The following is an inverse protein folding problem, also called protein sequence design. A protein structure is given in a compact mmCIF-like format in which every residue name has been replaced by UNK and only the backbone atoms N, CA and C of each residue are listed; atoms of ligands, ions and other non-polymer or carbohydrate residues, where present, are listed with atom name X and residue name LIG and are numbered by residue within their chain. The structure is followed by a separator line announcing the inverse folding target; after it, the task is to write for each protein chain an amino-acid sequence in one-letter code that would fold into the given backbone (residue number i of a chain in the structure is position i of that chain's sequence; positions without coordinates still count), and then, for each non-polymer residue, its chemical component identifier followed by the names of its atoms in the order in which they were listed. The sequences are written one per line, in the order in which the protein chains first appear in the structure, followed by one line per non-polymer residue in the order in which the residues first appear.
data_IF_688829441540
#
_entry.id   IF_688829441540
#
_cell.length_a   1.000
_cell.length_b   1.000
_cell.length_c   1.000
_cell.angle_alpha   90.00
_cell.angle_beta   90.00
_cell.angle_gamma   90.00
#
_symmetry.space_group_name_H-M   'P 1'
#
loop_
_entity.id
_entity.type
_entity.pdbx_description
1 polymer ?
#
# COMPACT_ATOMS: atom_id res chain seq x y z
N UNK A 1 14.77 8.73 -19.69
CA UNK A 1 14.73 8.88 -18.22
C UNK A 1 13.79 7.77 -17.80
N UNK A 2 14.88 6.48 -17.30
CA UNK A 2 13.72 6.12 -16.78
C UNK A 2 12.99 5.94 -15.84
N UNK A 3 11.83 5.21 -15.86
CA UNK A 3 10.39 5.73 -14.65
C UNK A 3 10.79 4.96 -13.08
N UNK A 4 11.67 4.17 -13.41
CA UNK A 4 12.80 3.65 -11.86
C UNK A 4 13.05 5.11 -11.27
N UNK A 5 13.65 6.46 -11.85
CA UNK A 5 14.02 7.43 -10.87
C UNK A 5 13.02 8.48 -10.50
N UNK A 6 11.82 8.15 -11.46
CA UNK A 6 10.61 9.31 -10.91
C UNK A 6 9.51 8.86 -10.18
N UNK A 7 9.91 7.04 -10.02
CA UNK A 7 9.53 6.28 -8.99
C UNK A 7 9.55 6.34 -7.55
N UNK A 8 11.42 6.45 -7.37
CA UNK A 8 12.10 7.23 -6.00
C UNK A 8 11.89 8.51 -5.66
N UNK A 9 11.46 9.40 -6.43
CA UNK A 9 11.34 11.02 -6.26
C UNK A 9 9.97 11.07 -5.94
N UNK A 10 8.86 10.55 -6.37
CA UNK A 10 7.51 10.11 -5.67
C UNK A 10 7.15 9.34 -4.55
N UNK A 11 7.79 8.59 -4.00
CA UNK A 11 8.06 7.62 -3.10
C UNK A 11 8.95 8.83 -2.24
N UNK A 12 9.74 9.22 -1.65
CA UNK A 12 10.43 10.54 -0.60
C UNK A 12 9.48 11.33 -0.25
N UNK A 13 8.70 11.69 -1.84
CA UNK A 13 7.92 12.99 -1.82
C UNK A 13 6.30 12.16 -0.89
N UNK A 14 6.04 11.32 -1.02
CA UNK A 14 4.85 10.95 -0.25
C UNK A 14 5.67 10.87 1.42
N UNK A 15 6.42 10.28 1.80
CA UNK A 15 7.28 10.37 2.60
C UNK A 15 7.49 10.90 3.47
N UNK A 16 7.80 12.28 2.85
CA UNK A 16 8.25 13.80 3.38
C UNK A 16 6.75 13.86 3.59
N UNK A 17 5.42 13.93 2.74
CA UNK A 17 4.24 14.44 2.43
C UNK A 17 3.70 13.74 4.12
N UNK A 18 3.82 12.62 4.15
CA UNK A 18 3.67 12.32 5.51
C UNK A 18 4.04 12.98 6.75
N UNK A 19 5.57 13.58 6.34
CA UNK A 19 6.11 14.09 7.21
C UNK A 19 5.85 15.63 7.37
N UNK A 20 5.55 16.18 6.48
CA UNK A 20 5.33 17.85 6.23
C UNK A 20 4.10 18.09 6.11
N UNK A 21 3.01 17.38 6.21
CA UNK A 21 1.80 17.50 6.34
C UNK A 21 1.09 17.17 7.18
N UNK A 22 0.93 18.45 8.05
CA UNK A 22 -0.23 18.24 8.84
C UNK A 22 -1.41 18.12 8.97
N UNK A 23 -2.02 17.92 7.79
CA UNK A 23 -3.31 17.83 7.66
C UNK A 23 -3.86 15.97 7.50
N UNK A 24 -2.52 15.54 7.24
CA UNK A 24 -2.96 13.39 7.39
C UNK A 24 -3.74 13.42 8.71
N UNK A 25 -5.11 13.00 9.08
CA UNK A 25 -5.65 13.13 10.12
C UNK A 25 -4.20 12.13 11.14
N UNK A 26 -3.71 12.98 11.94
CA UNK A 26 -2.93 12.34 12.97
C UNK A 26 -2.97 11.40 13.90
N UNK A 27 -3.13 10.41 13.70
CA UNK A 27 -3.20 9.51 14.61
C UNK A 27 -3.19 9.62 15.92
N UNK A 28 -3.97 9.02 17.32
CA UNK A 28 -3.81 9.55 18.65
C UNK A 28 -2.21 9.53 18.65
N UNK A 29 -1.60 10.48 19.76
CA UNK A 29 -0.15 10.74 20.38
C UNK A 29 0.79 10.38 19.22
N UNK A 30 -0.01 10.75 18.18
CA UNK A 30 0.95 10.93 16.50
C UNK A 30 1.01 9.56 15.80
N UNK A 31 0.20 8.47 16.55
CA UNK A 31 -0.01 7.82 15.42
C UNK A 31 1.48 7.02 14.48
N UNK A 32 0.75 6.81 12.91
CA UNK A 32 1.98 6.12 12.48
C UNK A 32 3.07 7.09 12.46
N UNK A 33 2.88 7.70 12.63
CA UNK A 33 4.95 8.73 12.82
C UNK A 33 5.16 8.78 13.62
N UNK A 34 4.96 8.98 14.69
CA UNK A 34 5.60 8.41 16.48
C UNK A 34 6.01 6.68 16.48
N UNK A 35 4.99 5.87 16.06
CA UNK A 35 5.68 4.17 15.71
C UNK A 35 6.56 4.63 15.27
N UNK A 36 6.85 4.84 13.43
CA UNK A 36 7.90 4.88 12.70
C UNK A 36 9.26 5.41 12.85
N UNK A 37 8.66 6.79 13.72
CA UNK A 37 10.20 7.25 14.13
C UNK A 37 10.46 6.37 15.19
N UNK A 38 9.88 6.13 16.40
CA UNK A 38 10.44 5.29 17.38
C UNK A 38 10.95 4.28 17.32
N UNK A 39 10.57 3.52 15.70
CA UNK A 39 11.13 1.98 15.85
C UNK A 39 12.05 2.37 14.61
N UNK A 40 12.92 3.18 13.81
CA UNK A 40 13.69 3.92 13.32
C UNK A 40 14.97 4.08 14.23
N UNK A 41 14.64 5.11 15.11
CA UNK A 41 15.24 5.63 15.97
C UNK A 41 15.99 4.52 16.90
N UNK A 42 15.39 3.48 17.41
CA UNK A 42 15.91 2.28 17.95
C UNK A 42 16.28 1.15 17.41
N UNK A 43 16.10 0.97 16.15
CA UNK A 43 17.28 0.22 14.71
C UNK A 43 18.16 1.14 14.73
N UNK A 44 18.51 2.84 14.82
CA UNK A 44 19.35 3.46 14.62
C UNK A 44 20.73 2.86 16.12
N UNK A 45 20.10 3.01 17.33
CA UNK A 45 20.60 2.80 18.68
C UNK A 45 20.97 1.18 18.57
N UNK A 46 20.45 0.31 18.23
CA UNK A 46 20.56 -1.00 17.89
C UNK A 46 21.87 -0.99 16.86
N UNK A 47 21.99 -0.72 15.57
CA UNK A 47 22.74 -0.33 14.57
C UNK A 47 24.11 0.10 15.55
N UNK A 48 23.92 1.21 16.33
CA UNK A 48 25.34 1.47 16.60
C UNK A 48 26.28 0.73 17.87
N UNK A 49 25.71 0.05 18.45
CA UNK A 49 25.82 -0.83 19.34
C UNK A 49 26.41 -2.50 18.86
N UNK A 50 25.47 -2.71 17.53
CA UNK A 50 25.68 -4.00 17.15
C UNK A 50 27.29 -3.83 16.23
N UNK A 51 27.69 -2.47 15.55
CA UNK A 51 28.86 -2.48 14.40
C UNK A 51 30.22 -1.59 15.42
N UNK A 52 29.29 -1.04 16.53
CA UNK A 52 30.33 -0.52 17.76
C UNK A 52 30.98 0.64 17.34
N UNK A 53 29.81 1.91 16.06
CA UNK A 53 29.85 2.58 15.69
C UNK A 53 29.21 4.39 16.56
N UNK A 54 29.56 5.42 15.94
CA UNK A 54 28.37 6.46 17.22
C UNK A 54 27.65 6.04 15.93
N UNK A 55 26.41 7.18 16.49
CA UNK A 55 25.16 7.26 16.13
C UNK A 55 24.87 8.45 15.00
N UNK A 56 25.86 9.08 14.50
CA UNK A 56 26.18 9.47 13.45
C UNK A 56 26.22 8.64 12.71
N UNK A 57 27.93 7.46 12.62
CA UNK A 57 27.83 6.72 11.34
C UNK A 57 26.79 5.78 11.54
N UNK A 58 25.85 4.87 12.02
CA UNK A 58 24.51 4.23 12.14
C UNK A 58 23.55 4.63 11.59
N UNK A 59 23.35 6.48 11.58
CA UNK A 59 22.56 7.17 10.42
C UNK A 59 23.23 6.64 9.15
N UNK A 60 24.22 6.73 8.76
CA UNK A 60 24.64 6.93 7.66
C UNK A 60 24.41 5.14 7.07
N UNK A 61 25.06 4.35 7.74
CA UNK A 61 25.33 3.38 7.60
C UNK A 61 23.47 2.53 7.16
N UNK A 62 22.69 2.76 8.54
CA UNK A 62 21.24 3.14 7.63
C UNK A 62 21.08 3.90 6.61
N UNK A 63 21.25 5.02 5.91
CA UNK A 63 21.20 5.29 4.60
C UNK A 63 21.71 4.77 3.69
N UNK A 64 22.57 3.87 3.54
CA UNK A 64 23.40 3.38 2.78
C UNK A 64 22.79 1.91 2.26
N UNK A 65 22.18 1.16 3.29
CA UNK A 65 21.15 0.49 3.01
C UNK A 65 19.78 0.95 1.96
N UNK A 66 19.18 1.66 1.98
CA UNK A 66 18.14 2.52 0.91
C UNK A 66 18.78 2.92 -0.53
N UNK A 67 17.71 2.73 -1.44
CA UNK A 67 18.07 2.70 -2.73
C UNK A 67 18.26 3.98 -3.41
N UNK A 68 19.51 4.17 -3.98
CA UNK A 68 19.64 5.56 -4.22
C UNK A 68 18.84 6.90 -4.11
N UNK A 69 17.77 6.43 -4.71
CA UNK A 69 16.75 8.02 -4.60
C UNK A 69 16.41 8.27 -3.15
N UNK A 70 15.94 7.33 -2.51
CA UNK A 70 15.39 6.98 -0.90
C UNK A 70 16.90 7.44 -0.58
N UNK A 71 17.71 7.07 -0.46
CA UNK A 71 19.29 7.08 0.50
C UNK A 71 20.01 8.98 0.60
N UNK A 72 19.44 9.49 -0.84
CA UNK A 72 19.92 10.61 -0.95
C UNK A 72 18.86 11.49 -0.04
N UNK A 73 17.85 11.33 0.00
CA UNK A 73 16.79 11.57 1.15
C UNK A 73 17.36 11.60 2.27
N UNK A 74 17.31 10.30 2.92
CA UNK A 74 18.09 9.96 4.06
C UNK A 74 18.96 10.66 4.64
N UNK A 75 19.77 10.82 3.76
CA UNK A 75 20.67 11.88 4.49
C UNK A 75 20.80 12.98 4.29
N UNK A 76 19.34 13.87 3.68
CA UNK A 76 19.25 15.43 3.87
C UNK A 76 18.25 15.14 5.11
N UNK A 77 17.38 13.93 5.48
CA UNK A 77 17.23 13.83 6.65
C UNK A 77 17.94 13.85 7.80
N UNK A 78 18.99 13.21 7.83
CA UNK A 78 20.04 12.95 8.82
C UNK A 78 20.97 14.78 8.61
N UNK A 79 20.86 14.98 7.66
CA UNK A 79 21.84 16.20 8.01
C UNK A 79 20.87 17.51 8.92
N UNK A 80 19.70 17.06 9.12
CA UNK A 80 18.63 17.51 9.14
C UNK A 80 18.37 17.89 11.00
N UNK A 81 17.93 16.43 11.15
CA UNK A 81 17.45 15.73 12.33
C UNK A 81 18.36 14.81 12.91
N UNK A 82 19.61 14.20 12.65
CA UNK A 82 20.81 13.35 13.02
C UNK A 82 21.17 13.97 14.30
N UNK A 83 21.48 15.84 14.20
CA UNK A 83 22.25 16.55 15.33
C UNK A 83 21.38 16.34 16.66
N UNK A 84 19.92 16.57 16.71
CA UNK A 84 19.12 16.16 17.51
C UNK A 84 18.95 14.87 17.93
N UNK A 85 18.99 13.68 17.14
CA UNK A 85 18.94 12.32 17.44
C UNK A 85 20.29 12.17 18.23
N UNK A 86 21.29 12.43 17.96
CA UNK A 86 22.84 12.26 18.68
C UNK A 86 23.24 13.17 19.85
N UNK A 87 22.13 14.36 20.15
CA UNK A 87 21.92 15.03 21.17
C UNK A 87 21.48 14.21 22.47
N UNK A 88 19.93 13.65 21.96
CA UNK A 88 18.98 12.57 22.54
C UNK A 88 19.95 11.80 23.52
N UNK A 89 20.29 10.98 22.04
CA UNK A 89 21.08 9.56 23.27
C UNK A 89 22.26 9.86 23.95
N UNK A 90 23.25 11.21 23.63
CA UNK A 90 24.19 11.55 24.53
C UNK A 90 23.54 11.98 25.81
N UNK A 91 22.04 12.13 26.08
CA UNK A 91 21.59 12.62 27.15
C UNK A 91 20.84 11.25 28.18
N UNK A 92 21.48 10.39 27.11
CA UNK A 92 20.86 9.01 27.59
C UNK A 92 19.19 8.87 27.55
N UNK A 93 18.29 9.63 26.40
CA UNK A 93 17.07 9.67 26.85
C UNK A 93 16.63 8.43 25.21
N UNK A 94 15.47 8.01 25.45
CA UNK A 94 15.07 6.93 24.72
C UNK A 94 14.41 7.39 23.47
N UNK A 95 14.64 5.70 22.47
CA UNK A 95 13.98 6.83 21.30
C UNK A 95 12.51 7.42 21.31
N UNK A 96 11.49 7.05 22.00
CA UNK A 96 10.02 7.40 22.05
C UNK A 96 10.57 8.82 22.66
N UNK A 97 11.02 9.40 23.55
CA UNK A 97 11.60 10.53 24.39
C UNK A 97 12.04 11.66 23.16
N UNK A 98 13.12 10.84 22.33
CA UNK A 98 13.77 11.73 21.15
C UNK A 98 12.66 11.62 20.24
N UNK A 99 11.87 10.93 19.58
CA UNK A 99 10.96 11.14 18.78
C UNK A 99 9.69 12.32 19.52
N UNK A 100 9.21 12.26 20.67
CA UNK A 100 8.66 13.44 21.14
C UNK A 100 9.24 14.92 20.83
N UNK A 101 10.65 14.84 21.00
CA UNK A 101 11.68 16.45 20.92
C UNK A 101 11.47 16.70 19.72
N UNK A 102 11.36 15.85 18.46
CA UNK A 102 10.98 16.45 16.88
C UNK A 102 9.62 16.37 16.79
N UNK A 103 8.50 16.49 17.37
CA UNK A 103 7.16 16.36 17.24
C UNK A 103 6.57 15.32 16.26
N UNK A 104 7.19 14.12 15.80
CA UNK A 104 6.64 13.08 15.92
C UNK A 104 5.68 12.36 16.44
N UNK A 105 5.85 12.16 17.61
CA UNK A 105 5.49 12.00 18.64
C UNK A 105 4.84 13.36 19.78
N UNK A 106 3.59 12.95 19.89
CA UNK A 106 2.66 14.11 21.11
C UNK A 106 2.09 13.51 22.30
N UNK A 107 1.51 13.85 23.38
CA UNK A 107 0.60 13.83 23.96
C UNK A 107 -0.25 14.27 23.83
N UNK A 108 -1.60 13.97 23.26
CA UNK A 108 -2.74 14.24 23.38
C UNK A 108 -3.72 14.21 24.79
N UNK A 109 -4.59 15.59 25.01
CA UNK A 109 -5.10 15.42 25.96
C UNK A 109 -6.14 14.59 26.03
N UNK A 110 -6.09 14.28 27.57
CA UNK A 110 -7.31 12.95 27.19
C UNK A 110 -6.96 11.26 26.99
N UNK A 111 -5.46 11.63 26.55
CA UNK A 111 -4.96 10.17 26.00
C UNK A 111 -4.05 9.47 26.66
N UNK A 112 -3.75 8.36 26.91
CA UNK A 112 -3.18 7.94 27.64
C UNK A 112 -1.47 8.11 26.86
N UNK A 113 -0.24 7.89 27.79
CA UNK A 113 0.91 8.68 27.19
C UNK A 113 1.28 6.76 26.41
N UNK A 114 2.38 7.16 25.79
CA UNK A 114 2.92 5.70 25.08
C UNK A 114 4.28 5.86 25.03
N UNK A 115 4.25 4.70 25.45
CA UNK A 115 5.98 4.56 25.92
C UNK A 115 6.30 3.21 25.53
N UNK A 116 7.16 2.92 25.17
CA UNK A 116 8.15 1.87 24.55
C UNK A 116 9.14 1.46 25.29
N UNK A 117 9.98 2.33 25.71
CA UNK A 117 10.79 2.23 26.14
C UNK A 117 11.09 2.18 27.62
N UNK A 118 11.73 1.60 28.30
CA UNK A 118 11.88 1.98 29.67
C UNK A 118 12.62 3.34 29.93
N UNK A 119 11.96 4.68 30.28
CA UNK A 119 12.99 5.39 30.34
C UNK A 119 13.86 5.33 31.43
N UNK A 120 15.93 4.99 31.02
CA UNK A 120 16.71 5.18 31.72
C UNK A 120 17.33 6.94 31.96
N UNK A 121 16.37 7.86 31.71
CA UNK A 121 16.64 9.42 32.02
C UNK A 121 16.70 9.38 33.05
N UNK A 122 17.51 10.09 33.99
CA UNK A 122 17.27 10.92 35.27
C UNK A 122 17.17 12.59 35.32
N UNK A 123 16.60 12.84 33.66
CA UNK A 123 15.97 14.14 33.90
C UNK A 123 14.65 14.35 33.61
N UNK A 124 14.32 15.31 34.48
CA UNK A 124 13.13 15.68 34.47
C UNK A 124 12.48 16.56 34.08
N UNK A 125 13.13 16.83 33.25
CA UNK A 125 13.01 18.08 31.66
C UNK A 125 11.64 17.54 30.80
N UNK A 126 10.47 18.72 30.88
CA UNK A 126 9.72 17.89 30.13
C UNK A 126 9.45 18.31 28.36
N UNK A 127 8.50 17.27 27.97
CA UNK A 127 8.70 17.31 26.21
C UNK A 127 8.87 19.14 25.99
N UNK A 128 8.27 19.93 26.05
CA UNK A 128 8.51 20.99 25.93
C UNK A 128 9.45 22.25 26.23
N UNK A 129 9.70 22.09 27.23
CA UNK A 129 11.10 21.76 27.44
C UNK A 129 12.56 21.59 26.48
N UNK A 130 12.12 20.41 26.55
CA UNK A 130 13.22 19.74 25.38
C UNK A 130 13.67 20.18 24.20
N UNK A 131 12.31 21.00 23.53
CA UNK A 131 11.67 20.92 22.07
C UNK A 131 12.22 22.73 22.36
N UNK A 132 12.09 23.62 23.80
CA UNK A 132 12.58 24.77 23.60
C UNK A 132 13.78 25.29 23.25
N UNK A 133 14.81 23.96 24.29
CA UNK A 133 16.30 23.68 24.11
C UNK A 133 16.72 23.67 22.86
N UNK A 134 16.21 22.88 22.14
CA UNK A 134 16.71 22.11 20.70
C UNK A 134 16.29 23.63 19.87
N UNK A 135 14.97 24.19 19.87
CA UNK A 135 15.00 25.26 18.94
C UNK A 135 15.93 26.38 19.25
N UNK A 136 16.64 26.53 19.90
CA UNK A 136 17.50 27.37 20.66
C UNK A 136 19.21 27.21 20.10
N UNK A 137 18.82 25.75 20.36
CA UNK A 137 20.32 25.16 19.28
C UNK A 137 20.50 25.35 17.86
N UNK A 138 19.36 24.87 17.29
CA UNK A 138 18.97 24.39 15.77
C UNK A 138 17.98 25.47 15.76
N UNK A 139 18.35 26.84 15.16
CA UNK A 139 17.37 27.61 15.26
C UNK A 139 17.33 27.35 13.45
N UNK A 140 17.82 26.88 12.81
CA UNK A 140 17.18 26.47 11.45
C UNK A 140 16.67 25.77 11.10
N UNK A 141 15.59 25.35 12.21
CA UNK A 141 14.88 24.18 11.83
C UNK A 141 13.91 24.49 11.25
N UNK A 142 12.98 24.79 10.39
CA UNK A 142 11.37 24.86 9.84
C UNK A 142 11.03 24.35 11.09
N UNK A 143 9.54 25.13 11.45
CA UNK A 143 8.28 24.22 12.06
C UNK A 143 7.60 23.10 11.02
N UNK A 144 8.07 22.00 10.89
CA UNK A 144 8.17 20.92 10.02
C UNK A 144 6.40 20.70 9.78
N UNK A 145 5.77 21.90 9.65
CA UNK A 145 4.24 21.95 10.19
C UNK A 145 3.97 23.58 9.28
N UNK A 146 3.56 23.64 8.38
CA UNK A 146 2.87 24.35 7.63
C UNK A 146 1.79 24.01 6.47
N UNK A 147 0.54 23.78 6.66
CA UNK A 147 0.03 23.60 5.80
C UNK A 147 -0.94 23.64 4.57
N UNK A 148 0.42 24.13 3.64
CA UNK A 148 0.09 24.26 2.32
C UNK A 148 1.14 23.60 1.53
N UNK A 149 1.90 22.46 1.73
CA UNK A 149 2.68 21.87 1.00
C UNK A 149 2.41 21.42 -0.49
N UNK A 150 0.67 20.82 -0.82
CA UNK A 150 0.31 20.30 -2.48
C UNK A 150 0.76 21.80 -3.19
N UNK A 151 0.63 23.19 -2.84
CA UNK A 151 1.10 24.67 -3.90
C UNK A 151 1.95 24.33 -4.35
N UNK A 152 3.06 23.74 -4.04
CA UNK A 152 4.23 24.06 -4.25
C UNK A 152 5.00 23.10 -5.39
N UNK A 153 5.42 23.34 -6.74
CA UNK A 153 5.98 22.76 -7.46
C UNK A 153 6.44 21.91 -7.42
N UNK A 154 6.45 20.64 -7.75
CA UNK A 154 7.07 19.23 -7.58
C UNK A 154 6.05 18.22 -6.08
N UNK A 155 5.48 19.05 -5.58
CA UNK A 155 4.86 18.94 -4.62
C UNK A 155 3.13 18.23 -4.91
N UNK A 156 2.73 19.27 -5.86
CA UNK A 156 1.52 18.74 -6.60
C UNK A 156 1.50 17.65 -7.26
N UNK A 157 2.40 17.16 -7.89
CA UNK A 157 2.24 15.85 -8.69
C UNK A 157 2.29 14.67 -7.55
N UNK A 158 3.00 14.48 -6.13
CA UNK A 158 2.61 13.84 -5.30
C UNK A 158 1.48 13.87 -4.96
N UNK A 159 0.67 14.87 -4.66
CA UNK A 159 -0.59 14.91 -4.01
C UNK A 159 -1.83 14.16 -5.40
N UNK A 160 -1.07 14.57 -6.41
CA UNK A 160 -2.05 13.46 -7.46
C UNK A 160 -1.91 12.31 -7.02
N UNK A 161 -0.89 11.65 -6.98
CA UNK A 161 -0.43 10.07 -6.53
C UNK A 161 -1.34 9.82 -5.03
N UNK A 162 -1.00 10.80 -4.19
CA UNK A 162 -1.65 10.28 -2.96
C UNK A 162 -3.15 10.41 -3.10
N UNK A 163 -4.08 11.54 -3.94
CA UNK A 163 -5.19 11.25 -4.09
C UNK A 163 -5.73 9.96 -5.35
N UNK A 164 -4.92 9.84 -6.11
CA UNK A 164 -5.57 8.32 -6.93
C UNK A 164 -5.21 7.56 -6.22
N UNK A 165 -3.95 6.91 -5.80
CA UNK A 165 -3.67 5.90 -5.74
C UNK A 165 -4.38 5.63 -3.73
N UNK A 166 -4.00 6.01 -2.89
CA UNK A 166 -4.54 6.11 -1.31
C UNK A 166 -5.46 6.42 -0.72
N UNK A 167 -6.21 8.05 -1.47
CA UNK A 167 -7.54 7.96 -1.68
C UNK A 167 -8.28 6.91 -2.16
N UNK A 168 -8.49 7.00 -3.37
CA UNK A 168 -9.36 6.83 -4.74
C UNK A 168 -9.20 5.50 -5.24
N UNK A 169 -7.96 4.67 -4.84
CA UNK A 169 -7.81 3.42 -5.02
C UNK A 169 -7.88 3.27 -6.36
N UNK A 170 -6.68 3.68 -7.17
CA UNK A 170 -6.83 3.78 -8.81
C UNK A 170 -5.38 3.52 -8.69
N UNK A 171 -5.25 2.99 -10.38
CA UNK A 171 -3.82 3.00 -10.74
C UNK A 171 -3.36 4.45 -10.88
N UNK A 172 -2.02 4.46 -10.49
CA UNK A 172 -1.32 5.31 -10.91
C UNK A 172 -1.48 5.93 -12.61
N UNK A 173 -0.88 5.09 -13.27
CA UNK A 173 -0.58 4.73 -14.76
C UNK A 173 -1.87 4.11 -15.44
N UNK A 174 -3.06 4.66 -15.79
CA UNK A 174 -4.33 4.14 -16.34
C UNK A 174 -4.49 5.58 -17.62
N UNK A 175 -4.34 5.60 -18.67
CA UNK A 175 -4.59 6.74 -19.41
C UNK A 175 -5.74 6.50 -20.42
N UNK A 176 -6.44 5.57 -20.54
CA UNK A 176 -7.86 5.48 -20.78
C UNK A 176 -8.75 5.21 -19.76
N UNK A 177 -8.77 5.46 -19.03
CA UNK A 177 -9.30 5.15 -17.86
C UNK A 177 -10.28 3.89 -17.48
N UNK A 178 -9.85 3.04 -17.88
CA UNK A 178 -10.46 1.41 -17.58
C UNK A 178 -10.23 0.58 -16.52
N UNK A 179 -9.36 1.71 -15.35
CA UNK A 179 -9.10 1.02 -14.10
C UNK A 179 -7.83 -0.02 -13.81
N UNK A 180 -7.61 -0.40 -15.16
CA UNK A 180 -6.44 -1.43 -15.33
C UNK A 180 -5.16 -0.73 -15.81
N UNK A 181 -3.74 -0.69 -14.86
CA UNK A 181 -2.79 -0.55 -15.00
C UNK A 181 -1.73 -1.25 -15.64
N UNK A 182 -0.71 -0.81 -16.23
CA UNK A 182 0.39 -1.21 -17.20
C UNK A 182 1.75 -1.20 -16.01
N UNK A 183 1.84 -0.46 -15.11
CA UNK A 183 2.88 -0.57 -13.78
C UNK A 183 2.10 -1.84 -12.81
N UNK A 184 3.49 -2.40 -12.13
CA UNK A 184 3.23 -3.05 -11.15
C UNK A 184 2.89 -2.55 -10.10
N UNK A 185 3.40 -1.90 -9.63
CA UNK A 185 2.46 -1.21 -7.89
C UNK A 185 1.79 0.41 -8.32
N UNK A 186 1.08 0.77 -7.39
CA UNK A 186 0.50 2.15 -6.91
C UNK A 186 -0.62 1.82 -7.83
N UNK A 187 -1.31 0.25 -7.22
CA UNK A 187 -2.58 0.08 -8.25
C UNK A 187 -2.57 -0.60 -9.31
N UNK A 188 -1.30 -0.69 -9.50
CA UNK A 188 -1.56 -1.15 -11.06
C UNK A 188 -1.37 -2.66 -10.76
N UNK A 189 -0.91 -3.66 -11.72
CA UNK A 189 -1.08 -4.96 -11.86
C UNK A 189 -0.37 -5.76 -11.23
N UNK A 190 -0.53 -5.61 -9.75
CA UNK A 190 -0.29 -6.79 -8.61
C UNK A 190 -1.57 -6.25 -8.28
N UNK A 191 -2.28 -5.71 -8.47
CA UNK A 191 -4.11 -5.57 -7.45
C UNK A 191 -4.92 -5.92 -8.84
N UNK A 192 -4.62 -5.64 -10.45
CA UNK A 192 -5.64 -6.09 -11.28
C UNK A 192 -4.71 -6.83 -12.08
N UNK A 193 -5.39 -7.09 -13.27
CA UNK A 193 -4.47 -7.84 -14.64
C UNK A 193 -3.66 -6.52 -15.11
N UNK A 194 -2.66 -7.34 -15.81
CA UNK A 194 -2.19 -6.09 -16.03
C UNK A 194 -2.82 -5.42 -17.62
N UNK A 195 -3.12 -4.30 -17.72
CA UNK A 195 -3.43 -3.82 -19.25
C UNK A 195 -2.48 -4.11 -20.42
N UNK A 196 -3.09 -4.64 -21.65
CA UNK A 196 -2.22 -4.84 -22.54
C UNK A 196 -2.32 -3.33 -23.78
N UNK A 197 -3.40 -2.48 -23.30
CA UNK A 197 -3.12 -1.39 -24.69
C UNK A 197 -4.61 -0.39 -23.74
N UNK A 198 -3.07 0.36 -22.98
CA UNK A 198 -3.31 1.41 -21.94
C UNK A 198 -3.80 2.95 -22.69
N UNK A 199 -4.74 2.74 -24.21
CA UNK A 199 -5.19 3.59 -25.28
C UNK A 199 -6.77 3.25 -25.65
N UNK A 200 -7.19 2.49 -24.96
CA UNK A 200 -8.53 1.61 -25.43
C UNK A 200 -9.07 1.24 -24.31
N UNK A 201 -10.02 1.73 -23.79
CA UNK A 201 -10.39 1.23 -22.27
C UNK A 201 -11.76 0.16 -22.90
N UNK A 202 -12.03 -0.85 -23.99
CA UNK A 202 -12.43 -1.39 -24.63
C UNK A 202 -11.51 -2.79 -24.52
N UNK A 203 -10.12 -2.72 -24.24
CA UNK A 203 -9.32 -3.91 -24.24
C UNK A 203 -8.68 -3.82 -22.94
N UNK A 204 -9.46 -4.87 -22.04
CA UNK A 204 -8.66 -5.09 -20.79
C UNK A 204 -9.35 -6.42 -20.01
N UNK A 205 -8.47 -7.11 -19.46
CA UNK A 205 -8.87 -7.96 -18.48
C UNK A 205 -10.21 -8.67 -18.55
N UNK A 206 -10.52 -9.25 -19.00
CA UNK A 206 -11.94 -9.66 -18.86
C UNK A 206 -13.24 -9.24 -19.84
N UNK A 207 -12.88 -8.41 -20.42
CA UNK A 207 -13.78 -8.10 -22.20
C UNK A 207 -13.73 -9.20 -22.65
N UNK A 208 -14.80 -9.20 -23.23
CA UNK A 208 -15.56 -10.38 -24.09
C UNK A 208 -14.67 -10.22 -25.59
N UNK A 209 -14.31 -11.34 -25.82
CA UNK A 209 -13.41 -10.90 -27.36
C UNK A 209 -14.08 -10.82 -28.51
N UNK A 210 -13.65 -9.99 -29.51
CA UNK A 210 -14.07 -9.26 -30.59
C UNK A 210 -13.61 -10.17 -31.77
N UNK A 211 -14.96 -10.39 -32.44
CA UNK A 211 -14.64 -11.60 -33.72
C UNK A 211 -13.11 -12.37 -33.12
N UNK A 212 -13.62 -13.09 -32.11
CA UNK A 212 -12.49 -14.28 -31.66
C UNK A 212 -11.04 -13.57 -31.49
N UNK A 213 -11.40 -12.34 -31.52
CA UNK A 213 -9.48 -11.49 -31.09
C UNK A 213 -9.02 -11.91 -32.18
N UNK A 214 -8.83 -12.16 -33.72
CA UNK A 214 -8.32 -12.70 -34.24
C UNK A 214 -7.10 -11.49 -35.17
N UNK A 215 -7.62 -10.29 -34.61
CA UNK A 215 -6.27 -9.34 -34.77
C UNK A 215 -5.94 -8.51 -33.96
N UNK A 216 -6.70 -8.56 -32.81
CA UNK A 216 -5.71 -7.57 -31.45
C UNK A 216 -6.52 -8.46 -30.49
N UNK A 217 -5.76 -8.67 -29.02
CA UNK A 217 -6.01 -9.12 -27.90
C UNK A 217 -7.17 -8.19 -27.25
N UNK A 218 -8.54 -8.34 -27.22
CA UNK A 218 -9.33 -7.68 -26.69
C UNK A 218 -9.48 -7.55 -25.13
N UNK A 219 -9.10 -8.87 -24.73
CA UNK A 219 -9.41 -9.39 -23.14
C UNK A 219 -8.08 -9.67 -22.40
N UNK A 220 -6.79 -9.40 -22.60
CA UNK A 220 -5.06 -9.51 -22.62
C UNK A 220 -5.34 -10.71 -22.23
N UNK A 221 -5.50 -11.55 -22.12
CA UNK A 221 -5.28 -13.45 -21.93
C UNK A 221 -4.05 -14.09 -22.93
N UNK A 222 -3.52 -13.33 -23.39
CA UNK A 222 -2.92 -13.43 -24.27
C UNK A 222 -2.84 -14.49 -25.67
N UNK A 223 -4.67 -14.70 -26.06
CA UNK A 223 -4.34 -15.70 -27.23
C UNK A 223 -5.30 -14.81 -27.99
N UNK A 224 -4.95 -14.56 -28.94
CA UNK A 224 -5.52 -14.16 -29.99
C UNK A 224 -4.54 -14.48 -31.58
N UNK A 225 -5.20 -14.28 -32.93
CA UNK A 225 -4.78 -14.55 -33.89
C UNK A 225 -5.75 -15.85 -34.82
N UNK A 226 -5.17 -15.85 -35.56
CA UNK A 226 -5.59 -17.20 -36.49
C UNK A 226 -4.98 -18.52 -36.66
N UNK A 227 -5.89 -19.86 -36.24
CA UNK A 227 -5.07 -20.75 -36.54
C UNK A 227 -5.07 -21.24 -38.54
N UNK A 228 -4.11 -20.90 -39.14
CA UNK A 228 -3.45 -21.23 -40.15
C UNK A 228 -3.90 -22.92 -40.90
N UNK A 229 -4.51 -23.75 -39.97
CA UNK A 229 -4.70 -25.34 -40.00
C UNK A 229 -6.20 -25.31 -40.65
N UNK A 230 -6.99 -24.22 -39.69
CA UNK A 230 -8.88 -24.38 -39.94
C UNK A 230 -9.68 -22.74 -40.02
N UNK A 231 -8.65 -22.65 -40.21
CA UNK A 231 -8.74 -20.76 -40.22
C UNK A 231 -9.81 -20.14 -39.80
N UNK A 232 -9.50 -20.51 -38.02
CA UNK A 232 -10.42 -20.13 -37.25
C UNK A 232 -9.35 -19.08 -36.64
N UNK A 233 -10.46 -18.23 -35.66
CA UNK A 233 -9.23 -17.62 -34.20
C UNK A 233 -9.04 -18.31 -33.57
N UNK A 234 -7.81 -18.14 -32.95
CA UNK A 234 -7.81 -19.52 -31.49
C UNK A 234 -8.43 -18.78 -30.11
N UNK A 235 -8.97 -18.04 -30.20
CA UNK A 235 -9.42 -17.75 -29.12
C UNK A 235 -11.18 -18.67 -29.39
N UNK A 236 -11.58 -18.52 -30.55
CA UNK A 236 -12.99 -19.49 -30.81
C UNK A 236 -12.63 -20.81 -30.72
N UNK A 237 -11.49 -21.22 -30.77
CA UNK A 237 -11.50 -22.70 -30.82
C UNK A 237 -10.78 -23.23 -29.25
N UNK A 238 -10.17 -22.36 -28.43
CA UNK A 238 -9.32 -22.19 -27.31
C UNK A 238 -10.39 -21.99 -25.92
N UNK A 239 -11.18 -20.94 -26.33
CA UNK A 239 -11.88 -20.02 -25.13
C UNK A 239 -13.27 -20.01 -25.74
N UNK A 240 -13.91 -20.27 -24.58
CA UNK A 240 -15.69 -20.52 -24.51
C UNK A 240 -16.15 -18.96 -23.26
N UNK A 241 -16.17 -17.95 -23.94
CA UNK A 241 -16.60 -17.03 -22.98
C UNK A 241 -17.98 -16.53 -22.59
N UNK A 242 -18.94 -17.93 -22.44
CA UNK A 242 -19.88 -18.00 -21.52
C UNK A 242 -19.29 -19.18 -20.56
N UNK A 243 -18.43 -19.34 -20.57
CA UNK A 243 -18.09 -20.64 -19.69
C UNK A 243 -16.32 -19.43 -18.88
N UNK A 244 -15.90 -18.63 -19.26
CA UNK A 244 -15.18 -18.11 -18.62
C UNK A 244 -15.36 -17.33 -17.47
N UNK A 245 -14.65 -17.20 -16.44
CA UNK A 245 -15.10 -16.49 -14.70
C UNK A 245 -13.57 -16.06 -14.64
N UNK A 246 -13.85 -14.77 -14.41
CA UNK A 246 -12.98 -13.97 -13.61
C UNK A 246 -12.98 -13.86 -11.85
N UNK A 247 -11.65 -13.47 -11.55
CA UNK A 247 -11.62 -13.57 -9.97
C UNK A 247 -11.73 -11.85 -9.28
N UNK A 248 -12.54 -11.72 -8.45
CA UNK A 248 -12.30 -10.54 -7.44
C UNK A 248 -12.72 -10.56 -6.18
N UNK A 249 -12.33 -9.85 -5.30
CA UNK A 249 -12.27 -9.75 -3.71
C UNK A 249 -12.47 -8.07 -3.47
N UNK A 250 -13.50 -8.27 -2.63
CA UNK A 250 -13.83 -6.79 -2.26
C UNK A 250 -13.49 -6.92 -0.26
N UNK A 251 -12.15 -6.64 -0.26
CA UNK A 251 -11.80 -7.21 1.29
C UNK A 251 -10.91 -6.55 1.69
N UNK A 252 -10.40 -6.16 2.86
CA UNK A 252 -9.45 -5.49 3.68
C UNK A 252 -8.24 -6.27 3.71
N UNK A 253 -7.03 -5.28 4.85
CA UNK A 253 -5.49 -5.93 5.04
C UNK A 253 -5.67 -7.34 4.58
N UNK A 254 -6.86 -8.43 5.21
CA UNK A 254 -6.11 -9.68 4.76
C UNK A 254 -5.86 -10.10 3.12
N UNK A 255 -7.13 -9.68 2.85
CA UNK A 255 -7.27 -9.90 1.44
C UNK A 255 -5.90 -9.39 0.65
N UNK A 256 -6.08 -8.36 0.73
CA UNK A 256 -4.73 -7.25 0.09
C UNK A 256 -3.23 -8.07 0.55
N UNK A 257 -3.22 -8.76 1.37
CA UNK A 257 -2.13 -9.59 2.25
C UNK A 257 -0.91 -8.49 2.58
N UNK A 258 -1.33 -7.29 3.51
CA UNK A 258 -0.69 -6.86 4.63
C UNK A 258 0.54 -7.70 5.02
N UNK A 259 1.92 -6.79 4.72
CA UNK A 259 3.06 -7.70 5.37
C UNK A 259 4.46 -6.86 5.05
N UNK A 260 4.88 -6.27 6.60
CA UNK A 260 5.70 -5.90 7.17
C UNK A 260 6.80 -7.25 7.14
N UNK A 261 8.24 -6.68 6.01
CA UNK A 261 9.52 -7.76 6.21
C UNK A 261 9.90 -7.47 7.66
N UNK A 262 9.63 -8.11 8.36
CA UNK A 262 10.80 -8.93 9.43
C UNK A 262 12.37 -7.92 9.87
N UNK A 263 12.64 -8.32 8.91
CA UNK A 263 13.91 -7.90 8.08
C UNK A 263 14.13 -6.41 8.19
N UNK A 264 13.41 -5.73 8.05
CA UNK A 264 13.23 -4.08 8.53
C UNK A 264 13.28 -3.64 9.60
N UNK A 265 12.96 -4.70 10.64
CA UNK A 265 12.86 -4.32 12.35
C UNK A 265 13.98 -4.91 13.19
N UNK A 266 15.01 -5.94 12.42
CA UNK A 266 16.11 -6.18 13.13
C UNK A 266 17.46 -5.71 12.20
N UNK A 267 17.95 -4.65 13.38
CA UNK A 267 19.41 -4.51 13.23
C UNK A 267 20.31 -5.65 12.27
N UNK A 268 20.10 -6.33 12.75
CA UNK A 268 21.11 -7.70 12.66
C UNK A 268 21.34 -8.17 10.90
N UNK A 269 19.62 -7.90 10.66
CA UNK A 269 19.57 -8.41 9.20
C UNK A 269 19.33 -7.31 8.30
N UNK A 270 19.67 -6.26 8.70
CA UNK A 270 19.26 -4.81 7.77
C UNK A 270 20.54 -5.06 6.95
N UNK A 271 20.63 -4.98 5.27
CA UNK A 271 21.54 -4.68 4.01
C UNK A 271 21.06 -4.17 2.72
N UNK A 272 21.71 -4.22 1.79
CA UNK A 272 21.13 -3.54 0.37
C UNK A 272 20.15 -4.51 0.30
N UNK A 273 20.13 -5.67 0.01
CA UNK A 273 19.00 -6.16 -0.47
C UNK A 273 17.61 -6.47 -0.02
N UNK A 274 17.69 -6.33 1.90
CA UNK A 274 16.25 -5.89 2.28
C UNK A 274 15.55 -4.88 2.24
N UNK A 275 16.15 -3.84 1.31
CA UNK A 275 15.60 -2.79 0.82
C UNK A 275 15.24 -2.49 -0.71
N UNK A 276 15.93 -3.28 -1.68
CA UNK A 276 15.86 -3.60 -2.56
C UNK A 276 14.35 -2.68 -2.86
N UNK A 277 13.40 -3.78 -2.88
CA UNK A 277 11.71 -3.15 -3.34
C UNK A 277 11.20 -2.65 -2.33
N UNK A 278 12.08 -1.64 -1.72
CA UNK A 278 11.21 -0.81 -0.59
C UNK A 278 9.93 0.32 -1.54
N UNK A 279 10.58 0.78 -2.42
CA UNK A 279 9.98 1.40 -3.59
C UNK A 279 8.24 0.31 -4.07
N UNK A 280 8.21 -0.31 -4.24
CA UNK A 280 7.64 -1.32 -4.35
C UNK A 280 6.64 -1.55 -3.23
N UNK A 281 7.21 -1.84 -2.41
CA UNK A 281 6.74 -2.49 -1.23
C UNK A 281 5.87 -1.10 -0.49
N UNK A 282 6.08 -0.06 -0.37
CA UNK A 282 5.38 0.94 -0.19
C UNK A 282 4.54 1.80 -0.98
N UNK A 283 4.34 1.55 -2.13
CA UNK A 283 3.98 1.96 -3.55
C UNK A 283 2.40 1.08 -3.26
N UNK A 284 2.83 -0.34 -2.58
CA UNK A 284 1.78 -1.02 -2.47
C UNK A 284 0.76 -0.89 -1.08
N UNK A 285 1.28 0.08 -0.39
CA UNK A 285 0.58 0.22 0.77
C UNK A 285 0.85 -0.95 1.39
N UNK A 286 2.08 -1.44 1.82
CA UNK A 286 2.55 -2.61 2.55
C UNK A 286 1.97 -4.10 2.49
N UNK A 287 0.96 -4.10 1.19
CA UNK A 287 0.41 -5.24 0.54
C UNK A 287 1.18 -5.57 -0.47
N UNK A 288 0.90 -6.86 -0.74
CA UNK A 288 0.91 -8.31 -1.41
C UNK A 288 -0.18 -8.46 -2.14
N UNK A 289 -0.74 -8.07 -2.57
CA UNK A 289 -1.90 -8.28 -3.38
C UNK A 289 -1.69 -9.37 -4.23
N UNK A 290 -0.68 -9.20 -4.89
CA UNK A 290 -0.07 -10.73 -5.75
C UNK A 290 0.35 -11.52 -5.33
N UNK A 291 0.53 -11.96 -3.98
CA UNK A 291 0.47 -12.82 -3.05
C UNK A 291 -0.25 -13.94 -2.43
N UNK A 292 -1.53 -12.46 -2.95
CA UNK A 292 -2.87 -13.42 -1.85
C UNK A 292 -3.26 -14.23 -2.40
N UNK A 293 -4.16 -14.82 -1.08
CA UNK A 293 -5.00 -15.95 -0.81
C UNK A 293 -6.08 -16.16 -2.20
N UNK A 294 -6.35 -14.71 -2.83
CA UNK A 294 -7.67 -14.48 -3.76
C UNK A 294 -7.39 -14.43 -5.18
N UNK A 295 -6.22 -13.49 -5.06
CA UNK A 295 -5.54 -12.80 -6.61
C UNK A 295 -4.51 -12.96 -6.58
N UNK A 296 -3.62 -13.81 -6.11
CA UNK A 296 -2.04 -14.17 -5.98
C UNK A 296 -1.95 -14.90 -7.48
N UNK A 297 -0.61 -14.14 -8.26
CA UNK A 297 -0.77 -14.50 -9.67
C UNK A 297 0.86 -14.79 -9.72
N UNK A 298 2.36 -13.99 -9.20
CA UNK A 298 2.83 -14.39 -9.50
C UNK A 298 3.56 -15.33 -8.44
N UNK A 299 4.84 -16.14 -8.48
CA UNK A 299 6.04 -16.55 -7.40
C UNK A 299 6.74 -15.51 -7.58
N UNK A 300 6.95 -14.96 -5.96
CA UNK A 300 8.45 -14.05 -5.81
C UNK A 300 9.60 -14.97 -5.16
N UNK A 301 10.88 -14.16 -5.09
CA UNK A 301 11.58 -15.13 -4.82
C UNK A 301 12.83 -13.89 -4.30
N UNK A 302 11.76 -12.56 -3.49
CA UNK A 302 12.73 -12.04 -2.80
C UNK A 302 13.28 -12.64 -1.21
N UNK A 303 14.38 -12.05 -0.78
CA UNK A 303 15.26 -13.01 0.38
C UNK A 303 14.24 -12.97 1.42
N UNK A 304 13.08 -12.21 1.29
CA UNK A 304 12.12 -12.16 2.67
C UNK A 304 10.69 -13.14 2.54
N UNK A 305 10.90 -13.85 1.30
CA UNK A 305 9.38 -14.52 1.08
C UNK A 305 9.91 -16.08 0.47
N UNK A 306 9.40 -16.82 1.18
CA UNK A 306 9.39 -18.21 1.22
C UNK A 306 8.32 -19.09 0.67
N UNK A 307 8.43 -19.84 -0.41
CA UNK A 307 7.40 -20.42 -0.96
C UNK A 307 6.60 -19.90 -2.24
N UNK A 308 6.08 -20.99 -2.62
CA UNK A 308 5.18 -20.53 -3.89
C UNK A 308 3.83 -20.21 -3.71
N UNK A 309 3.45 -18.97 -4.19
CA UNK A 309 2.05 -18.59 -4.33
C UNK A 309 1.09 -19.49 -4.84
N UNK A 310 0.38 -19.43 -4.01
CA UNK A 310 -1.15 -20.78 -4.05
C UNK A 310 -2.71 -19.28 -3.96
N UNK A 311 -3.48 -19.44 -4.59
CA UNK A 311 -4.33 -18.51 -4.60
C UNK A 311 -5.59 -19.42 -5.25
N UNK A 312 -7.05 -18.22 -5.03
CA UNK A 312 -8.23 -18.85 -6.09
C UNK A 312 -7.67 -18.72 -7.51
N UNK A 313 -7.41 -17.41 -7.63
CA UNK A 313 -7.08 -16.91 -9.45
C UNK A 313 -6.48 -17.95 -9.83
N UNK A 314 -5.29 -18.24 -9.20
CA UNK A 314 -4.33 -19.40 -9.77
C UNK A 314 -4.77 -20.80 -10.32
N UNK A 315 -5.95 -20.97 -9.44
CA UNK A 315 -6.46 -22.35 -9.19
C UNK A 315 -7.58 -22.26 -10.77
N UNK A 316 -8.28 -20.83 -10.78
CA UNK A 316 -9.33 -20.59 -11.67
C UNK A 316 -8.04 -20.60 -13.01
N UNK A 317 -7.27 -20.03 -12.87
CA UNK A 317 -6.53 -19.65 -14.76
C UNK A 317 -6.06 -21.67 -14.63
N UNK A 318 -5.63 -22.26 -13.50
CA UNK A 318 -5.54 -23.77 -14.24
C UNK A 318 -6.11 -24.22 -14.55
N UNK A 319 -7.32 -24.19 -14.11
CA UNK A 319 -8.76 -25.04 -14.38
C UNK A 319 -9.06 -23.95 -16.08
N UNK A 320 -9.05 -23.23 -16.26
CA UNK A 320 -9.20 -22.73 -17.60
C UNK A 320 -8.28 -21.20 -18.02
N UNK A 321 -7.12 -21.97 -18.74
CA UNK A 321 -6.09 -21.07 -19.00
C UNK A 321 -6.87 -19.82 -20.13
N UNK A 322 -7.99 -19.53 -20.00
CA UNK A 322 -8.47 -17.96 -20.92
C UNK A 322 -8.46 -17.22 -19.60
N UNK A 323 -8.80 -17.44 -18.45
CA UNK A 323 -8.82 -16.69 -17.42
C UNK A 323 -7.60 -15.76 -17.25
N UNK A 324 -6.52 -16.33 -17.80
CA UNK A 324 -5.37 -15.13 -17.54
C UNK A 324 -5.45 -13.81 -17.38
N UNK A 325 -5.14 -13.30 -16.49
CA UNK A 325 -4.65 -12.06 -16.42
C UNK A 325 -6.52 -10.95 -15.32
N UNK A 326 -7.56 -12.16 -15.78
CA UNK A 326 -8.81 -11.85 -15.25
C UNK A 326 -9.00 -11.84 -13.43
N UNK A 327 -7.87 -11.18 -13.00
CA UNK A 327 -8.28 -10.83 -11.25
C UNK A 327 -8.25 -9.73 -10.97
N UNK A 328 -9.11 -9.05 -9.94
CA UNK A 328 -9.51 -7.63 -9.16
C UNK A 328 -9.08 -7.83 -7.89
N UNK A 329 -8.05 -7.47 -7.18
CA UNK A 329 -8.01 -7.40 -5.94
C UNK A 329 -8.63 -5.56 -5.44
N UNK A 330 -9.53 -5.70 -4.78
CA UNK A 330 -10.58 -4.78 -4.29
C UNK A 330 -10.45 -4.34 -3.04
N UNK A 331 -9.11 -4.95 -2.16
CA UNK A 331 -9.03 -4.62 -1.09
C UNK A 331 -8.28 -3.28 -0.47
N UNK A 332 -8.56 -3.00 0.56
CA UNK A 332 -7.86 -1.88 1.29
C UNK A 332 -7.79 -1.74 3.10
N UNK A 333 -6.51 -1.43 3.58
CA UNK A 333 -6.21 -1.40 4.67
C UNK A 333 -7.30 -0.47 5.84
N UNK A 334 -7.66 -1.42 6.65
CA UNK A 334 -9.06 -0.92 7.53
C UNK A 334 -9.81 -0.98 6.69
N UNK A 335 -10.54 -1.28 5.39
CA UNK A 335 -12.00 -1.45 4.96
C UNK A 335 -12.67 -2.43 5.85
N UNK A 336 -14.03 -1.99 6.36
CA UNK A 336 -14.97 -2.52 6.69
C UNK A 336 -16.52 -2.31 6.25
N UNK A 337 -17.67 -2.91 6.50
CA UNK A 337 -18.73 -2.56 6.14
C UNK A 337 -19.13 -1.14 5.72
N UNK A 338 -18.95 -0.48 6.59
CA UNK A 338 -19.15 1.51 6.85
C UNK A 338 -18.50 1.91 5.18
N UNK A 339 -17.43 0.88 5.11
CA UNK A 339 -16.08 1.42 3.64
C UNK A 339 -16.70 0.68 2.38
N UNK A 340 -17.84 -0.18 2.10
CA UNK A 340 -18.24 -0.95 1.16
C UNK A 340 -18.37 -0.55 0.25
N UNK A 341 -19.55 0.58 0.24
CA UNK A 341 -19.92 1.50 -0.92
C UNK A 341 -18.92 2.31 -1.58
N UNK A 342 -17.88 2.36 -1.17
CA UNK A 342 -16.78 3.31 -1.80
C UNK A 342 -15.49 2.43 -2.35
N UNK A 343 -15.33 1.26 -1.71
CA UNK A 343 -14.73 0.23 -2.22
C UNK A 343 -14.93 -0.12 -3.27
N UNK A 344 -16.27 -1.19 -3.21
CA UNK A 344 -16.87 -1.59 -4.36
C UNK A 344 -17.27 -0.73 -5.94
N UNK A 345 -17.42 0.43 -5.48
CA UNK A 345 -17.75 1.01 -7.09
C UNK A 345 -16.15 0.99 -7.46
N UNK A 346 -14.97 0.60 -7.02
CA UNK A 346 -13.28 0.47 -8.24
C UNK A 346 -13.78 -0.18 -8.56
N UNK A 347 -13.93 -1.35 -8.06
CA UNK A 347 -14.59 -2.86 -9.13
C UNK A 347 -14.50 -2.34 -10.47
N UNK A 348 -14.33 -2.91 -11.29
CA UNK A 348 -14.28 -2.38 -13.30
C UNK A 348 -15.25 -4.19 -13.39
N UNK A 349 -16.25 -3.85 -14.13
CA UNK A 349 -17.24 -4.64 -14.91
C UNK A 349 -17.96 -3.71 -16.01
N UNK A 350 -18.11 -4.28 -16.81
CA UNK A 350 -19.12 -4.15 -18.02
C UNK A 350 -20.30 -5.43 -18.00
N UNK A 351 -21.60 -5.11 -17.67
CA UNK A 351 -22.87 -6.11 -17.26
C UNK A 351 -22.86 -6.76 -19.24
N UNK A 352 -22.70 -6.46 -20.12
CA UNK A 352 -22.84 -6.66 -21.64
C UNK A 352 -21.30 -7.48 -22.24
N UNK A 353 -20.56 -6.30 -22.11
CA UNK A 353 -19.12 -6.62 -22.74
C UNK A 353 -18.05 -7.13 -21.82
N UNK A 354 -18.58 -7.65 -20.81
CA UNK A 354 -17.48 -8.67 -19.75
C UNK A 354 -17.71 -9.73 -19.71
N UNK A 355 -16.98 -10.65 -19.11
CA UNK A 355 -17.26 -12.21 -18.81
C UNK A 355 -17.31 -12.00 -17.62
N UNK A 356 -18.22 -12.83 -16.91
CA UNK A 356 -19.10 -12.99 -15.42
C UNK A 356 -17.46 -12.97 -14.33
N UNK A 357 -18.06 -12.35 -13.47
CA UNK A 357 -16.94 -12.93 -12.36
C UNK A 357 -17.25 -13.60 -11.09
N UNK A 358 -16.46 -14.31 -10.25
CA UNK A 358 -16.32 -15.30 -9.10
C UNK A 358 -16.17 -13.77 -7.93
N UNK A 359 -16.77 -13.21 -7.31
CA UNK A 359 -16.93 -12.33 -6.10
C UNK A 359 -16.89 -12.91 -5.01
N UNK A 360 -15.40 -12.39 -4.11
CA UNK A 360 -15.03 -12.88 -2.79
C UNK A 360 -15.40 -11.61 -2.04
N UNK A 361 -16.54 -11.85 -1.07
CA UNK A 361 -17.07 -10.85 0.20
C UNK A 361 -16.02 -10.76 1.66
N UNK A 362 -15.36 -10.19 1.62
CA UNK A 362 -14.05 -10.98 2.55
C UNK A 362 -13.55 -9.34 3.48
N UNK A 363 -14.68 -8.75 4.91
CA UNK A 363 -14.37 -7.70 5.22
C UNK A 363 -14.44 -8.75 6.60
N UNK A 364 -13.05 -9.00 7.11
CA UNK A 364 -12.59 -10.32 8.52
C UNK A 364 -12.72 -9.54 10.14
N UNK A 365 -12.40 -8.25 9.84
CA UNK A 365 -11.61 -7.72 11.12
C UNK A 365 -11.82 -6.24 11.31
N UNK A 366 -12.22 -5.66 10.48
CA UNK A 366 -12.43 -3.82 10.76
C UNK A 366 -13.64 -3.31 11.34
N UNK A 367 -14.50 -4.47 10.89
CA UNK A 367 -16.20 -3.99 11.57
C UNK A 367 -16.05 -3.93 13.41
N UNK A 368 -15.59 -4.63 13.98
CA UNK A 368 -14.85 -5.08 15.10
C UNK A 368 -13.42 -5.07 15.71
N UNK A 369 -12.58 -5.13 14.52
CA UNK A 369 -11.31 -4.23 15.13
C UNK A 369 -11.26 -2.78 15.15
N UNK A 370 -10.58 -2.26 16.14
CA UNK A 370 -10.76 -0.38 16.24
C UNK A 370 -9.21 -0.27 17.19
N UNK A 371 -9.06 1.14 16.76
CA UNK A 371 -8.03 1.23 18.02
C UNK A 371 -8.60 2.35 19.06
N UNK A 372 -9.82 2.73 19.50
CA UNK A 372 -10.46 3.55 20.36
C UNK A 372 -10.76 3.02 21.82
N UNK A 373 -10.78 4.27 22.52
CA UNK A 373 -10.50 3.90 24.10
C UNK A 373 -11.96 2.83 24.74
N UNK A 374 -12.78 2.78 24.48
CA UNK A 374 -14.18 2.33 24.24
C UNK A 374 -14.33 1.38 22.82
N UNK A 375 -13.62 0.16 22.90
CA UNK A 375 -13.52 -0.58 21.81
C UNK A 375 -14.56 -0.61 21.06
N UNK A 376 -15.85 -1.07 22.07
CA UNK A 376 -16.83 -2.11 21.86
C UNK A 376 -18.36 -1.20 21.80
N UNK A 377 -18.38 0.11 22.47
CA UNK A 377 -19.00 0.81 21.70
C UNK A 377 -18.66 1.34 19.97
N UNK A 378 -17.73 1.21 19.36
CA UNK A 378 -17.14 1.46 18.02
C UNK A 378 -17.43 0.42 17.49
N UNK A 379 -17.37 -0.65 17.78
CA UNK A 379 -17.82 -1.90 16.57
C UNK A 379 -19.30 -2.04 15.97
N UNK A 380 -18.99 -2.02 14.60
CA UNK A 380 -20.24 -2.14 13.78
C UNK A 380 -21.27 -2.95 14.22
N UNK A 381 -22.74 -2.47 14.29
CA UNK A 381 -23.73 -2.84 14.76
C UNK A 381 -24.29 -4.19 13.59
N UNK A 382 -24.91 -5.25 14.17
CA UNK A 382 -25.65 -6.44 12.96
C UNK A 382 -26.67 -5.63 11.91
N UNK A 383 -27.15 -4.28 12.48
CA UNK A 383 -28.12 -3.56 11.67
C UNK A 383 -27.38 -2.86 10.60
N UNK A 384 -26.13 -1.49 10.97
CA UNK A 384 -25.62 -1.42 10.20
C UNK A 384 -24.84 -2.67 9.37
N UNK A 385 -24.15 -3.59 9.84
CA UNK A 385 -23.63 -4.34 9.06
C UNK A 385 -24.33 -5.27 7.90
N UNK A 386 -25.22 -5.61 7.99
CA UNK A 386 -26.37 -5.85 7.43
C UNK A 386 -27.04 -4.73 6.36
N UNK A 387 -27.50 -3.67 6.69
CA UNK A 387 -28.01 -2.85 5.49
C UNK A 387 -26.92 -2.37 4.86
N UNK A 388 -25.46 -1.93 5.36
CA UNK A 388 -23.96 -2.22 4.08
C UNK A 388 -23.45 -2.93 3.28
N UNK A 389 -23.81 -3.99 3.80
CA UNK A 389 -23.40 -5.65 3.03
C UNK A 389 -24.39 -5.73 2.06
N UNK A 390 -25.97 -5.48 1.81
CA UNK A 390 -26.72 -5.49 1.19
C UNK A 390 -26.66 -4.31 0.38
N UNK A 391 -26.79 -2.81 0.77
CA UNK A 391 -26.58 -2.33 -0.28
C UNK A 391 -25.44 -1.90 -1.24
N UNK A 392 -24.11 -2.88 -0.75
CA UNK A 392 -22.52 -3.46 -1.64
C UNK A 392 -23.35 -4.21 -2.61
N UNK A 393 -23.88 -5.27 -2.23
CA UNK A 393 -24.49 -6.37 -3.15
C UNK A 393 -25.49 -5.88 -4.16
N UNK A 394 -26.20 -5.09 -3.72
CA UNK A 394 -26.95 -4.18 -4.82
C UNK A 394 -26.51 -3.59 -5.84
N UNK A 395 -25.56 -2.91 -5.32
CA UNK A 395 -24.66 -1.89 -6.22
C UNK A 395 -24.03 -3.25 -7.57
N UNK A 396 -23.34 -4.03 -6.85
CA UNK A 396 -22.64 -5.53 -7.55
C UNK A 396 -23.46 -5.71 -9.07
N UNK A 397 -25.08 -5.91 -8.42
CA UNK A 397 -26.09 -6.38 -9.26
C UNK A 397 -26.07 -5.58 -10.34
N UNK A 398 -25.98 -4.26 -10.68
CA UNK A 398 -25.87 -3.16 -11.41
C UNK A 398 -24.78 -3.23 -12.16
N UNK A 399 -23.43 -3.75 -11.94
CA UNK A 399 -22.11 -3.78 -12.30
C UNK A 399 -21.94 -5.20 -13.05
N UNK A 400 -22.30 -6.07 -12.62
CA UNK A 400 -21.77 -7.52 -13.17
C UNK A 400 -22.79 -8.09 -14.03
N UNK A 401 -22.01 -8.75 -14.95
CA UNK A 401 -22.52 -9.46 -15.84
C UNK A 401 -23.48 -10.44 -15.34
N UNK A 402 -24.79 -11.39 -15.60
CA UNK A 402 -25.38 -12.40 -15.63
C UNK A 402 -24.45 -13.42 -15.90
N UNK A 403 -24.77 -14.63 -15.02
CA UNK A 403 -23.78 -15.69 -14.66
C UNK A 403 -22.67 -15.02 -13.68
N UNK A 404 -22.24 -14.15 -13.06
CA UNK A 404 -21.68 -13.99 -11.81
C UNK A 404 -21.48 -14.57 -10.70
N UNK A 405 -21.09 -14.56 -9.89
CA UNK A 405 -21.52 -15.32 -9.02
C UNK A 405 -20.49 -14.76 -7.43
N UNK A 406 -21.58 -14.63 -6.43
CA UNK A 406 -20.78 -14.17 -4.96
C UNK A 406 -20.33 -15.18 -4.31
N UNK A 407 -19.51 -15.07 -3.10
CA UNK A 407 -18.89 -15.70 -1.76
C UNK A 407 -19.45 -15.05 -0.60
N UNK A 408 -20.00 -14.94 0.43
CA UNK A 408 -19.56 -13.86 1.69
C UNK A 408 -19.12 -15.01 2.86
N UNK A 409 -17.76 -15.14 3.06
CA UNK A 409 -16.48 -15.54 3.63
C UNK A 409 -16.98 -14.64 5.07
N UNK A 410 -17.77 -15.02 5.98
CA UNK A 410 -18.48 -14.15 7.21
C UNK A 410 -18.36 -15.39 8.22
#
# INVERSE_FOLDING_TARGET
MSISSASGIYLFLVVLFSIVNGNLARGVNGGVDCASCTIVVGVIEHLSILYNETIVASLERFCNYLPSDIKTYCKVAVDYLGPIIVEGFLKNETPDIICHSITLCRDDPGQAKCRLFQSKSLSNLSHSQRRANLRQHYPQLPSLLTSKACDLPGIKEICKIFEEVFNNHMPLVDIDGDRFGTEESFRGSAWRGKDCDDFSSKIRPGARSVMGDYAIDHNCNGIYGMDSSTNKPWEEEFCNDTQRLGMAVLGDSVSAHFHIPEQWLDARQLSVGVFEHLVYIIGNELDWPQLSGTTGHINNSWPNIEGSTRSLYARLFELDHCNHRDYQNIAVNGANSKSILDIVKTLTRDQKNDVPLLVIYSLVGNDVCNGHNDTVARMTTYEEMYNRTLAGLAYLDTVLPIGSHYDNSH
#
